data_IF_393304083471
#
_entry.id   IF_393304083471
#
_cell.length_a   1.000
_cell.length_b   1.000
_cell.length_c   1.000
_cell.angle_alpha   90.00
_cell.angle_beta   90.00
_cell.angle_gamma   90.00
#
_symmetry.space_group_name_H-M   'P 1'
#
loop_
_entity.id
_entity.type
_entity.pdbx_description
1 polymer ?
#
# COMPACT_ATOMS: atom_id res chain seq x y z
N UNK A 1 38.84 -38.15 -25.34
CA UNK A 1 37.71 -37.57 -26.05
C UNK A 1 36.86 -37.24 -25.17
N UNK A 2 36.38 -38.53 -24.13
CA UNK A 2 34.90 -38.71 -23.64
C UNK A 2 34.85 -38.02 -22.20
N UNK A 3 35.91 -37.50 -22.08
CA UNK A 3 35.96 -36.23 -20.72
C UNK A 3 34.91 -35.13 -21.32
N UNK A 4 35.31 -34.89 -22.65
CA UNK A 4 34.54 -33.36 -23.00
C UNK A 4 33.35 -33.62 -22.84
N UNK A 5 32.65 -34.75 -23.31
CA UNK A 5 31.05 -34.65 -22.80
C UNK A 5 30.31 -34.79 -21.53
N UNK A 6 31.46 -35.50 -20.58
CA UNK A 6 30.88 -35.30 -19.40
C UNK A 6 30.90 -33.53 -18.89
N UNK A 7 31.73 -33.35 -19.17
CA UNK A 7 31.95 -32.00 -18.95
C UNK A 7 30.77 -30.93 -19.43
N UNK A 8 30.98 -31.35 -20.82
CA UNK A 8 29.85 -30.76 -21.33
C UNK A 8 28.32 -30.42 -20.73
N UNK A 9 27.86 -31.69 -20.31
CA UNK A 9 26.53 -32.27 -19.62
C UNK A 9 26.67 -31.42 -18.26
N UNK A 10 27.99 -31.90 -17.41
CA UNK A 10 27.99 -31.25 -16.21
C UNK A 10 27.45 -29.75 -16.14
N UNK A 11 28.17 -28.92 -17.44
CA UNK A 11 27.95 -27.63 -17.86
C UNK A 11 26.83 -27.55 -17.77
N UNK A 12 26.09 -27.71 -18.72
CA UNK A 12 24.69 -28.12 -19.05
C UNK A 12 23.72 -27.89 -17.91
N UNK A 13 24.08 -29.14 -17.04
CA UNK A 13 23.45 -28.89 -15.99
C UNK A 13 23.34 -28.34 -14.79
N UNK A 14 24.47 -27.60 -14.68
CA UNK A 14 24.67 -26.34 -13.63
C UNK A 14 24.13 -25.32 -14.22
N UNK A 15 24.62 -25.26 -14.95
CA UNK A 15 23.88 -23.70 -15.93
C UNK A 15 22.45 -23.47 -16.17
N UNK A 16 21.85 -24.90 -15.89
CA UNK A 16 20.22 -24.90 -15.70
C UNK A 16 19.84 -24.61 -14.65
N UNK A 17 20.82 -25.05 -13.61
CA UNK A 17 20.59 -24.52 -11.90
C UNK A 17 20.43 -23.40 -12.23
N UNK A 18 21.45 -22.78 -12.36
CA UNK A 18 21.78 -21.32 -12.26
C UNK A 18 20.71 -20.37 -12.76
N UNK A 19 20.50 -20.56 -13.83
CA UNK A 19 18.75 -20.20 -14.42
C UNK A 19 17.69 -20.00 -13.23
N UNK A 20 18.00 -21.35 -13.10
CA UNK A 20 16.23 -21.73 -11.93
C UNK A 20 16.64 -20.89 -11.12
N UNK A 21 17.94 -21.03 -10.09
CA UNK A 21 18.34 -19.92 -9.37
C UNK A 21 17.84 -18.58 -9.37
N UNK A 22 17.88 -17.67 -10.42
CA UNK A 22 18.03 -16.43 -11.24
C UNK A 22 16.87 -16.37 -11.07
N UNK A 23 15.81 -17.15 -11.89
CA UNK A 23 14.18 -17.25 -12.07
C UNK A 23 14.04 -17.05 -10.89
N UNK A 24 13.95 -17.95 -9.78
CA UNK A 24 13.44 -17.92 -8.40
C UNK A 24 13.64 -16.41 -7.91
N UNK A 25 15.02 -16.22 -7.67
CA UNK A 25 15.34 -14.88 -7.28
C UNK A 25 14.94 -14.18 -7.91
N UNK A 26 14.49 -13.42 -9.29
CA UNK A 26 14.51 -12.70 -10.17
C UNK A 26 12.60 -12.33 -9.51
N UNK A 27 12.03 -13.55 -8.95
CA UNK A 27 10.24 -13.32 -8.61
C UNK A 27 10.32 -12.69 -6.98
N UNK A 28 11.58 -13.34 -6.51
CA UNK A 28 11.25 -12.42 -5.38
C UNK A 28 11.28 -11.06 -4.82
N UNK A 29 11.99 -10.75 -5.96
CA UNK A 29 12.65 -8.62 -6.43
C UNK A 29 11.53 -7.93 -6.10
N UNK A 30 10.18 -8.54 -6.68
CA UNK A 30 9.25 -7.63 -7.31
C UNK A 30 8.36 -7.28 -5.90
N UNK A 31 8.52 -7.63 -5.05
CA UNK A 31 7.22 -7.87 -4.04
C UNK A 31 7.28 -6.42 -2.83
N UNK A 32 8.24 -5.80 -3.22
CA UNK A 32 8.34 -4.52 -2.40
C UNK A 32 8.59 -3.28 -2.45
N UNK A 33 7.55 -2.78 -3.62
CA UNK A 33 7.48 -1.33 -4.42
C UNK A 33 5.84 -1.36 -3.71
N UNK A 34 5.71 -0.86 -2.60
CA UNK A 34 4.21 -0.83 -2.04
C UNK A 34 4.24 0.62 -1.22
N UNK A 35 5.04 1.31 -0.80
CA UNK A 35 4.74 2.08 0.31
C UNK A 35 3.36 3.65 -0.63
N UNK A 36 4.20 4.12 -1.25
CA UNK A 36 3.61 5.18 -2.08
C UNK A 36 2.41 4.62 -2.99
N UNK A 37 2.38 3.64 -3.51
CA UNK A 37 0.97 2.78 -4.81
C UNK A 37 0.30 2.12 -3.51
N UNK A 38 0.62 2.37 -2.28
CA UNK A 38 -0.81 1.77 -1.98
C UNK A 38 -2.05 1.86 -2.43
N UNK A 39 -2.87 0.83 -2.38
CA UNK A 39 -4.04 0.87 -2.69
C UNK A 39 -5.72 0.68 -2.26
N UNK A 40 -6.31 1.35 -1.98
CA UNK A 40 -7.77 0.51 -0.98
C UNK A 40 -9.06 0.80 -2.00
N UNK A 41 -9.83 -0.83 -1.42
CA UNK A 41 -10.61 -0.68 -2.29
C UNK A 41 -11.72 -0.64 -1.69
N UNK A 42 -12.39 0.20 -1.05
CA UNK A 42 -14.22 0.45 -0.24
C UNK A 42 -15.42 0.33 -1.11
N UNK A 43 -15.95 -0.35 -0.34
CA UNK A 43 -17.33 0.14 -1.04
C UNK A 43 -18.43 -0.11 0.12
N UNK A 44 -18.86 1.08 1.15
CA UNK A 44 -19.70 1.37 2.05
C UNK A 44 -20.71 2.47 1.57
N UNK A 45 -21.65 1.98 2.54
CA UNK A 45 -23.00 2.81 2.17
C UNK A 45 -23.60 2.97 3.49
N UNK A 46 -23.55 4.80 3.79
CA UNK A 46 -23.59 4.97 5.19
C UNK A 46 -23.06 4.59 6.27
N UNK A 47 -21.85 4.53 6.26
CA UNK A 47 -20.72 4.05 7.24
C UNK A 47 -20.51 5.21 7.89
N UNK A 48 -20.06 5.39 9.00
CA UNK A 48 -19.50 6.57 9.83
C UNK A 48 -17.69 6.42 9.32
N UNK A 49 -17.73 7.65 9.41
CA UNK A 49 -16.21 7.76 9.01
C UNK A 49 -15.38 6.89 10.06
N UNK A 50 -15.61 6.63 11.44
CA UNK A 50 -15.28 5.98 12.10
C UNK A 50 -14.61 4.61 11.35
N UNK A 51 -15.80 3.60 11.32
CA UNK A 51 -15.98 2.86 10.42
C UNK A 51 -15.30 2.08 8.85
N UNK A 52 -15.17 3.37 8.38
CA UNK A 52 -14.17 3.41 7.48
C UNK A 52 -13.15 3.68 7.41
N UNK A 53 -12.60 4.06 8.51
CA UNK A 53 -11.18 4.67 8.78
C UNK A 53 -10.61 2.85 9.50
N UNK A 54 -11.51 2.10 10.14
CA UNK A 54 -11.14 0.87 10.65
C UNK A 54 -10.61 -0.18 9.90
N UNK A 55 -11.83 0.26 8.27
CA UNK A 55 -11.69 -0.70 7.13
C UNK A 55 -10.54 -0.49 6.47
N UNK A 56 -10.50 0.98 6.23
CA UNK A 56 -8.73 0.98 5.32
C UNK A 56 -7.79 0.57 6.47
N UNK A 57 -7.37 1.06 7.73
CA UNK A 57 -6.43 0.15 8.35
C UNK A 57 -6.58 -1.13 8.49
N UNK A 58 -7.06 -1.87 8.37
CA UNK A 58 -7.21 -3.32 7.81
C UNK A 58 -6.42 -3.68 6.89
N UNK A 59 -7.35 -2.81 5.63
CA UNK A 59 -6.65 -3.25 4.48
C UNK A 59 -4.57 -2.75 3.81
N UNK A 60 -4.96 -1.22 4.82
CA UNK A 60 -2.57 -0.98 5.05
C UNK A 60 -2.19 -1.43 5.66
N UNK A 61 -2.48 -1.70 6.75
CA UNK A 61 -2.23 -2.71 7.98
C UNK A 61 -1.21 -0.89 8.29
N UNK A 62 -1.87 0.05 8.47
CA UNK A 62 -1.47 1.26 9.02
C UNK A 62 -2.09 2.03 9.74
N UNK A 63 -2.34 2.48 10.93
CA UNK A 63 -2.97 3.29 11.93
C UNK A 63 -3.38 4.69 11.21
N UNK A 64 -4.45 5.19 11.56
CA UNK A 64 -4.64 7.12 11.33
C UNK A 64 -4.51 7.21 12.50
N UNK A 65 -4.14 8.86 12.64
CA UNK A 65 -3.69 9.45 13.74
C UNK A 65 -3.96 11.00 13.58
N UNK A 66 -5.57 11.04 14.13
CA UNK A 66 -6.30 12.37 13.72
C UNK A 66 -6.51 13.06 15.33
N UNK A 67 -7.20 14.23 15.20
CA UNK A 67 -7.22 15.09 16.20
C UNK A 67 -9.36 14.59 16.09
N UNK A 68 -9.83 13.79 16.90
CA UNK A 68 -11.30 14.20 17.28
C UNK A 68 -12.16 15.37 17.52
N UNK A 69 -11.33 16.43 18.24
CA UNK A 69 -11.60 17.72 17.75
C UNK A 69 -12.13 18.20 16.58
N UNK A 70 -11.42 17.94 15.46
CA UNK A 70 -11.37 18.32 14.12
C UNK A 70 -12.28 17.63 13.21
N UNK A 71 -12.33 16.31 13.24
CA UNK A 71 -13.49 15.41 12.64
C UNK A 71 -14.26 14.58 13.66
N UNK A 72 -14.78 14.62 12.78
CA UNK A 72 -16.07 14.48 12.97
C UNK A 72 -16.38 12.88 12.99
N UNK A 73 -16.08 11.46 13.38
CA UNK A 73 -15.58 10.67 13.55
C UNK A 73 -17.52 9.59 13.33
N UNK A 74 -18.34 10.65 13.62
CA UNK A 74 -19.73 10.03 13.79
C UNK A 74 -20.34 10.62 12.25
N UNK A 75 -19.67 10.97 11.35
CA UNK A 75 -20.81 11.88 10.24
C UNK A 75 -20.90 10.58 9.41
N UNK A 76 -21.76 10.22 8.72
CA UNK A 76 -21.71 9.34 8.16
C UNK A 76 -21.59 9.29 6.52
N UNK A 77 -20.84 8.85 5.90
CA UNK A 77 -20.35 8.69 4.39
C UNK A 77 -20.68 8.03 3.60
N UNK A 78 -20.94 7.83 2.30
CA UNK A 78 -20.86 6.77 1.31
C UNK A 78 -19.69 6.80 0.63
N UNK A 79 -19.10 5.32 0.31
CA UNK A 79 -17.89 5.54 -0.03
C UNK A 79 -17.97 4.16 -1.54
N UNK A 80 -17.29 4.72 -2.23
CA UNK A 80 -17.39 3.83 -3.48
C UNK A 80 -15.91 3.81 -4.33
N UNK A 81 -14.97 3.46 -3.77
CA UNK A 81 -13.28 3.75 -4.04
C UNK A 81 -12.88 2.33 -4.36
N UNK A 82 -12.45 2.33 -5.99
CA UNK A 82 -11.51 0.97 -6.43
C UNK A 82 -10.37 1.35 -6.91
N UNK A 83 -9.46 0.55 -5.82
CA UNK A 83 -7.57 0.78 -6.41
C UNK A 83 -7.61 2.70 -6.02
N UNK A 84 -7.89 2.96 -4.95
CA UNK A 84 -7.91 4.48 -4.45
C UNK A 84 -6.42 4.65 -4.05
N UNK A 85 -5.89 5.70 -4.10
CA UNK A 85 -4.73 6.05 -3.83
C UNK A 85 -4.72 6.91 -1.91
N UNK A 86 -4.04 6.60 -1.82
CA UNK A 86 -3.99 7.28 -0.03
C UNK A 86 -4.71 9.04 -0.35
N UNK A 87 -3.94 9.49 -1.28
CA UNK A 87 -4.51 10.82 -1.54
C UNK A 87 -5.98 10.91 -1.88
N UNK A 88 -6.39 10.48 -2.53
CA UNK A 88 -8.18 10.16 -2.82
C UNK A 88 -8.55 9.66 -1.57
N UNK A 89 -8.15 8.86 -1.06
CA UNK A 89 -9.11 8.24 -0.06
C UNK A 89 -8.79 9.57 1.41
N UNK A 90 -7.98 10.01 1.22
CA UNK A 90 -7.74 10.92 2.99
C UNK A 90 -9.07 12.29 1.98
N UNK A 91 -9.09 12.44 1.12
CA UNK A 91 -9.69 13.83 0.28
C UNK A 91 -11.26 13.58 0.35
N UNK A 92 -11.96 12.10 0.49
CA UNK A 92 -12.63 11.32 0.72
C UNK A 92 -13.04 11.49 1.88
N UNK A 93 -12.56 10.73 2.66
CA UNK A 93 -12.92 10.48 4.09
C UNK A 93 -13.02 12.12 5.10
N UNK A 94 -11.83 12.99 4.69
CA UNK A 94 -11.67 14.04 5.45
C UNK A 94 -11.81 15.34 4.61
N UNK A 95 -11.87 15.38 3.50
CA UNK A 95 -12.29 16.21 2.77
C UNK A 95 -10.87 16.72 2.38
N UNK A 96 -10.98 18.29 1.41
CA UNK A 96 -9.56 19.02 0.85
C UNK A 96 -9.10 19.97 2.23
N UNK A 97 -9.57 19.75 3.50
CA UNK A 97 -8.74 20.99 4.52
C UNK A 97 -7.87 20.20 5.10
N UNK A 98 -8.02 18.56 4.91
CA UNK A 98 -6.67 18.03 5.44
C UNK A 98 -5.54 17.40 4.54
N UNK A 99 -4.73 17.15 4.96
CA UNK A 99 -3.46 16.30 3.97
C UNK A 99 -3.17 15.66 5.01
N UNK A 100 -1.98 14.62 4.60
CA UNK A 100 -1.67 13.47 5.82
C UNK A 100 -0.06 13.68 5.52
N UNK A 101 0.43 12.90 6.26
CA UNK A 101 1.86 12.83 6.65
C UNK A 101 2.40 11.12 7.08
N UNK A 102 3.21 10.45 6.40
CA UNK A 102 3.71 9.03 6.20
C UNK A 102 4.75 9.14 7.63
N UNK A 103 4.46 8.64 8.86
CA UNK A 103 5.27 8.21 10.19
C UNK A 103 5.53 6.90 10.26
N UNK A 104 6.78 6.25 10.00
CA UNK A 104 6.74 5.18 10.37
C UNK A 104 5.53 3.96 10.07
N UNK A 105 4.71 3.63 10.81
CA UNK A 105 3.63 2.67 9.84
C UNK A 105 2.32 3.67 10.69
N UNK A 106 2.36 4.56 10.87
CA UNK A 106 1.21 5.98 11.10
C UNK A 106 0.84 6.85 10.19
N UNK A 107 -0.09 6.77 9.42
CA UNK A 107 -0.76 8.10 8.43
C UNK A 107 -1.33 8.98 9.53
N UNK A 108 -0.23 10.24 9.50
CA UNK A 108 -1.16 11.63 10.57
C UNK A 108 -1.91 12.29 9.56
N UNK A 109 -2.96 12.43 9.75
CA UNK A 109 -4.15 13.15 9.38
C UNK A 109 -3.26 14.83 9.89
N UNK A 110 -3.57 15.98 8.89
CA UNK A 110 -3.00 17.14 9.59
C UNK A 110 -3.81 18.37 8.63
N UNK A 111 -4.60 19.15 9.33
CA UNK A 111 -5.72 20.47 8.77
C UNK A 111 -4.26 21.00 7.87
N UNK A 112 -4.89 21.36 6.09
CA UNK A 112 -4.21 22.00 5.50
C UNK A 112 -4.65 23.67 5.16
N UNK A 113 -4.51 24.02 6.49
CA UNK A 113 -5.22 25.05 6.31
C UNK A 113 -4.42 26.70 6.83
N UNK A 114 -3.69 26.39 6.94
CA UNK A 114 -2.65 27.39 6.54
C UNK A 114 -1.98 28.32 5.67
N UNK A 115 -3.33 29.19 5.70
CA UNK A 115 -2.94 29.43 4.56
C UNK A 115 -2.39 30.60 4.57
N UNK A 116 -2.69 30.78 5.27
CA UNK A 116 -2.76 31.59 4.83
C UNK A 116 -2.54 32.18 5.31
N UNK A 117 -2.45 32.89 5.13
CA UNK A 117 -2.14 33.28 4.97
C UNK A 117 -2.01 33.62 5.03
#
# INVERSE_FOLDING_TARGET
MNCTFRELFNLLRVMKIVILFMLIGLTHLSAEVRSQNASVSLKLKDATIEQVILEVEKQLKQDFFFSKKEVDVTRKISVNLNQATLDELVQVIFGESFGYRLVDNLIVITPVSYTHL
#
